data_IF_562253496683
#
_entry.id   IF_562253496683
#
_cell.length_a   1.000
_cell.length_b   1.000
_cell.length_c   1.000
_cell.angle_alpha   90.00
_cell.angle_beta   90.00
_cell.angle_gamma   90.00
#
_symmetry.space_group_name_H-M   'P 1'
#
loop_
_entity.id
_entity.type
_entity.pdbx_description
1 polymer ?
#
# COMPACT_ATOMS: atom_id res chain seq x y z
N UNK A 1 23.38 5.04 -1.59
CA UNK A 1 24.36 4.65 -2.70
C UNK A 1 23.83 3.33 -3.51
N UNK A 2 23.98 3.91 -4.80
CA UNK A 2 23.61 3.60 -6.32
C UNK A 2 24.14 2.07 -6.63
N UNK A 3 24.01 0.46 -6.84
CA UNK A 3 24.83 -0.13 -7.30
C UNK A 3 25.18 0.44 -9.22
N UNK A 4 26.04 -0.24 -9.44
CA UNK A 4 26.65 0.24 -10.75
C UNK A 4 25.55 -1.15 -12.12
N UNK A 5 25.12 -1.82 -11.50
CA UNK A 5 24.12 -2.72 -12.29
C UNK A 5 22.72 -1.80 -11.71
N UNK A 6 22.43 -1.20 -11.62
CA UNK A 6 21.03 -0.50 -11.45
C UNK A 6 20.61 0.59 -12.81
N UNK A 7 19.43 0.57 -13.14
CA UNK A 7 19.02 1.12 -14.32
C UNK A 7 18.26 2.09 -14.21
N UNK A 8 18.50 3.95 -14.00
CA UNK A 8 17.47 4.40 -13.65
C UNK A 8 17.58 5.81 -15.14
N UNK A 9 16.62 6.04 -15.28
CA UNK A 9 16.11 6.75 -16.12
C UNK A 9 16.51 8.27 -15.45
N UNK A 10 17.02 9.22 -16.72
CA UNK A 10 17.34 10.52 -16.92
C UNK A 10 16.74 11.38 -16.28
N UNK A 11 15.18 11.29 -16.21
CA UNK A 11 14.90 12.27 -15.75
C UNK A 11 14.41 11.74 -13.85
N UNK A 12 14.69 10.43 -14.12
CA UNK A 12 14.09 10.36 -12.34
C UNK A 12 14.82 11.07 -11.37
N UNK A 13 14.12 11.53 -10.48
CA UNK A 13 15.02 12.75 -9.57
C UNK A 13 15.24 11.91 -8.07
N UNK A 14 16.66 11.69 -8.18
CA UNK A 14 16.96 10.76 -6.36
C UNK A 14 17.69 12.15 -5.52
N UNK A 15 17.61 11.90 -4.17
CA UNK A 15 17.99 12.44 -3.26
C UNK A 15 19.15 11.94 -2.79
N UNK A 16 20.41 12.82 -2.56
CA UNK A 16 21.58 12.13 -2.68
C UNK A 16 22.03 10.76 -1.41
N UNK A 17 21.56 10.41 -0.75
CA UNK A 17 21.28 9.29 0.00
C UNK A 17 20.37 8.25 0.04
N UNK A 18 19.97 8.17 -1.01
CA UNK A 18 18.90 7.30 -1.89
C UNK A 18 19.60 5.89 -2.12
N UNK A 19 19.58 4.88 -1.37
CA UNK A 19 20.40 3.63 -1.78
C UNK A 19 19.52 2.78 -2.98
N UNK A 20 20.31 2.61 -3.99
CA UNK A 20 19.34 1.11 -4.90
C UNK A 20 20.07 -0.07 -5.18
N UNK A 21 19.99 -1.11 -4.72
CA UNK A 21 20.39 -2.24 -5.49
C UNK A 21 20.52 -2.64 -6.46
N UNK A 22 21.15 -3.71 -6.67
CA UNK A 22 21.40 -4.41 -8.07
C UNK A 22 20.36 -4.63 -8.62
N UNK A 23 20.26 -4.50 -10.34
CA UNK A 23 19.63 -4.82 -11.34
C UNK A 23 17.95 -4.03 -11.05
N UNK A 24 17.87 -3.29 -10.40
CA UNK A 24 16.69 -2.12 -10.26
C UNK A 24 16.91 -1.35 -11.26
N UNK A 25 15.28 -1.31 -11.85
CA UNK A 25 15.00 -0.49 -12.83
C UNK A 25 14.18 0.54 -12.13
N UNK A 26 14.83 1.86 -12.28
CA UNK A 26 13.85 3.34 -11.70
C UNK A 26 13.33 4.07 -12.93
N UNK A 27 12.15 4.23 -13.45
CA UNK A 27 11.90 4.73 -14.57
C UNK A 27 11.36 5.98 -14.76
N UNK A 28 11.55 6.78 -15.54
CA UNK A 28 10.74 8.14 -16.12
C UNK A 28 10.07 8.26 -15.38
N UNK A 29 10.17 9.64 -14.85
CA UNK A 29 9.21 10.33 -14.16
C UNK A 29 9.06 10.19 -12.30
N UNK A 30 10.20 9.12 -12.18
CA UNK A 30 10.32 8.50 -10.98
C UNK A 30 11.44 9.76 -9.64
N UNK A 31 10.28 9.86 -8.33
CA UNK A 31 10.91 10.63 -7.73
C UNK A 31 11.03 10.07 -6.06
N UNK A 32 12.14 10.05 -5.82
CA UNK A 32 12.55 9.24 -4.44
C UNK A 32 13.49 9.89 -3.11
N UNK A 33 12.66 10.32 -2.19
CA UNK A 33 13.34 11.35 -1.28
C UNK A 33 14.30 10.26 0.05
N UNK A 34 14.84 11.59 0.60
CA UNK A 34 15.97 11.11 1.37
C UNK A 34 15.84 9.21 2.41
N UNK A 35 16.78 8.77 2.58
CA UNK A 35 16.73 8.19 3.30
C UNK A 35 16.52 6.67 3.00
N UNK A 36 15.44 6.71 1.74
CA UNK A 36 15.07 5.92 0.90
C UNK A 36 15.86 4.49 0.57
N UNK A 37 15.35 3.28 0.75
CA UNK A 37 16.45 1.93 0.16
C UNK A 37 15.64 1.52 -0.98
N UNK A 38 16.13 0.92 -2.09
CA UNK A 38 15.35 0.38 -3.09
C UNK A 38 16.16 -1.20 -2.97
N UNK A 39 15.21 -2.21 -2.91
CA UNK A 39 16.56 -3.49 -2.96
C UNK A 39 16.71 -3.98 -4.54
N UNK A 40 17.38 -5.24 -4.46
CA UNK A 40 17.78 -5.56 -5.78
C UNK A 40 16.25 -6.27 -6.43
N UNK A 41 16.94 -6.03 -7.69
CA UNK A 41 15.23 -6.72 -8.70
C UNK A 41 13.76 -6.01 -8.67
N UNK A 42 14.07 -4.82 -8.22
CA UNK A 42 12.73 -3.80 -7.73
C UNK A 42 12.56 -3.17 -9.24
N UNK A 43 11.39 -2.92 -9.38
CA UNK A 43 11.03 -1.93 -10.39
C UNK A 43 10.06 -1.30 -9.88
N UNK A 44 10.57 0.30 -10.01
CA UNK A 44 9.97 2.02 -9.61
C UNK A 44 9.53 2.44 -11.24
N UNK A 45 8.40 2.47 -11.64
CA UNK A 45 7.83 2.89 -12.67
C UNK A 45 7.14 4.72 -12.51
N UNK A 46 7.24 5.27 -13.63
CA UNK A 46 6.42 6.74 -12.89
C UNK A 46 5.50 6.91 -14.23
N UNK A 47 4.76 8.08 -13.88
CA UNK A 47 5.28 8.67 -12.71
C UNK A 47 4.85 8.72 -11.15
N UNK A 48 5.79 8.26 -10.78
CA UNK A 48 5.57 8.03 -9.39
C UNK A 48 6.52 9.25 -8.19
N UNK A 49 6.21 9.16 -6.71
CA UNK A 49 6.68 10.21 -6.26
C UNK A 49 6.44 9.46 -4.64
N UNK A 50 7.87 8.91 -4.10
CA UNK A 50 8.44 8.45 -2.86
C UNK A 50 8.62 9.21 -1.98
N UNK A 51 8.27 9.22 -1.05
CA UNK A 51 8.88 9.95 0.78
C UNK A 51 10.12 9.63 1.01
N UNK A 52 10.57 10.15 2.27
CA UNK A 52 11.64 9.90 2.70
C UNK A 52 11.72 8.42 3.67
N UNK A 53 13.24 7.59 3.97
CA UNK A 53 12.65 6.47 4.57
C UNK A 53 12.18 5.25 4.50
N UNK A 54 11.68 5.27 3.21
CA UNK A 54 10.72 4.05 2.42
C UNK A 54 12.13 2.91 2.66
N UNK A 55 11.40 1.84 2.54
CA UNK A 55 12.25 0.28 2.06
C UNK A 55 11.32 -0.31 1.67
N UNK A 56 12.08 -0.32 0.02
CA UNK A 56 11.47 -1.41 -0.72
C UNK A 56 12.19 -2.55 -0.91
N UNK A 57 11.80 -3.86 -0.98
CA UNK A 57 12.49 -5.31 -1.07
C UNK A 57 12.48 -4.98 -2.31
N UNK A 58 12.83 -6.76 -2.52
CA UNK A 58 13.46 -7.26 -3.92
C UNK A 58 12.38 -7.75 -4.63
N UNK A 59 12.09 -7.65 -5.81
CA UNK A 59 11.42 -8.08 -6.66
C UNK A 59 10.05 -7.39 -6.65
N UNK A 60 9.50 -6.34 -5.85
CA UNK A 60 8.64 -5.36 -5.65
C UNK A 60 8.31 -4.31 -6.81
N UNK A 61 7.05 -4.49 -7.56
CA UNK A 61 6.61 -3.55 -8.72
C UNK A 61 5.83 -2.21 -8.56
N UNK A 62 6.50 -1.18 -8.29
CA UNK A 62 5.81 -0.23 -7.39
C UNK A 62 5.73 1.03 -8.63
N UNK A 63 4.46 1.63 -8.83
CA UNK A 63 4.16 2.44 -9.68
C UNK A 63 3.34 1.66 -11.15
N UNK A 64 3.01 0.85 -11.13
CA UNK A 64 3.19 0.00 -12.45
C UNK A 64 1.50 0.49 -13.07
N UNK A 65 1.58 0.25 -14.38
CA UNK A 65 0.06 0.40 -15.22
C UNK A 65 -1.40 0.18 -13.78
N UNK A 66 -2.23 0.51 -14.24
CA UNK A 66 -3.18 0.30 -13.81
C UNK A 66 -3.63 -1.06 -14.74
N UNK A 67 -4.26 -2.01 -13.76
CA UNK A 67 -4.95 -3.55 -14.62
C UNK A 67 -6.65 -2.72 -14.44
N UNK A 68 -6.63 -2.25 -15.20
CA UNK A 68 -8.27 -1.88 -16.40
C UNK A 68 -7.77 -1.87 -17.51
N UNK A 69 -9.50 -2.20 -18.04
CA UNK A 69 -9.32 -2.65 -19.42
C UNK A 69 -9.40 -1.28 -20.15
N UNK A 70 -9.82 -0.29 -19.20
CA UNK A 70 -10.32 1.21 -19.85
C UNK A 70 -8.88 2.45 -20.10
N UNK A 71 -7.77 1.68 -19.39
CA UNK A 71 -6.63 2.46 -19.42
C UNK A 71 -5.75 2.16 -20.23
N UNK A 72 -5.81 3.24 -21.19
CA UNK A 72 -5.15 3.36 -22.66
C UNK A 72 -3.82 4.16 -22.67
N UNK A 73 -3.25 4.48 -21.54
CA UNK A 73 -1.78 4.70 -21.20
C UNK A 73 -1.67 5.98 -20.97
N UNK A 74 -2.52 7.02 -20.40
CA UNK A 74 -2.57 8.09 -19.66
C UNK A 74 -1.70 8.48 -18.92
N UNK A 75 -1.43 9.52 -18.66
CA UNK A 75 -0.72 10.17 -17.39
C UNK A 75 -1.30 10.06 -15.99
N UNK A 76 -1.20 9.06 -15.49
CA UNK A 76 -1.45 9.07 -13.98
C UNK A 76 -0.78 8.77 -12.80
N UNK A 77 -0.40 9.09 -11.89
CA UNK A 77 0.24 8.78 -10.60
C UNK A 77 0.37 8.00 -9.62
N UNK A 78 1.06 7.90 -8.42
CA UNK A 78 1.25 7.75 -7.37
C UNK A 78 2.22 8.31 -6.37
N UNK A 79 1.68 8.27 -5.57
CA UNK A 79 2.21 9.14 -4.07
C UNK A 79 2.33 8.53 -3.38
N UNK A 80 3.62 7.93 -2.74
CA UNK A 80 3.94 7.50 -1.14
C UNK A 80 4.29 8.48 -0.22
N UNK A 81 3.84 8.23 1.05
CA UNK A 81 4.33 9.32 2.23
C UNK A 81 5.90 8.70 2.43
N UNK A 82 6.29 8.14 3.71
CA UNK A 82 7.21 8.33 4.44
C UNK A 82 7.20 7.14 5.21
N UNK A 83 8.27 6.89 5.05
CA UNK A 83 8.77 5.74 6.53
C UNK A 83 7.96 4.24 6.03
N UNK A 84 7.66 3.66 4.96
CA UNK A 84 6.73 2.52 4.79
C UNK A 84 7.15 1.25 4.46
N UNK A 85 7.31 0.33 4.34
CA UNK A 85 7.77 -0.86 3.92
C UNK A 85 7.06 -1.56 3.34
N UNK A 86 7.76 -1.87 2.05
CA UNK A 86 6.97 -2.62 0.67
C UNK A 86 7.58 -4.15 0.84
N UNK A 87 7.39 -5.40 1.10
CA UNK A 87 7.97 -6.39 1.30
C UNK A 87 8.02 -7.24 -0.26
N UNK A 88 8.72 -8.23 -0.61
CA UNK A 88 8.99 -8.82 -1.73
C UNK A 88 8.14 -9.20 -2.33
N UNK A 89 7.91 -8.89 -3.66
CA UNK A 89 6.54 -9.37 -4.47
C UNK A 89 5.53 -8.16 -4.39
N UNK A 90 5.47 -7.52 -3.71
CA UNK A 90 4.75 -6.28 -3.48
C UNK A 90 4.16 -5.85 -5.34
N UNK A 91 3.42 -4.98 -5.73
CA UNK A 91 2.32 -4.69 -6.36
C UNK A 91 1.82 -3.45 -6.57
N UNK A 92 2.05 -2.43 -6.66
CA UNK A 92 0.82 -1.20 -6.70
C UNK A 92 1.09 -0.34 -7.86
N UNK A 93 -0.29 -0.50 -8.72
CA UNK A 93 -0.59 0.71 -9.69
C UNK A 93 -0.53 2.04 -9.14
N UNK A 94 -0.41 2.69 -10.24
CA UNK A 94 -0.96 4.38 -10.66
C UNK A 94 -2.44 4.44 -10.46
N UNK A 95 -2.89 5.42 -10.49
CA UNK A 95 -4.45 5.49 -10.56
C UNK A 95 -4.94 5.79 -12.33
N UNK A 96 -6.23 5.50 -12.18
CA UNK A 96 -7.05 5.84 -13.82
C UNK A 96 -7.82 6.87 -13.59
N UNK A 97 -7.73 7.72 -14.49
CA UNK A 97 -8.64 8.77 -15.46
C UNK A 97 -10.02 9.52 -15.09
N UNK A 98 -10.80 8.06 -14.66
CA UNK A 98 -11.99 7.73 -14.54
C UNK A 98 -12.19 8.03 -13.20
N UNK A 99 -11.30 8.38 -12.38
CA UNK A 99 -11.37 8.38 -10.96
C UNK A 99 -10.73 9.57 -10.31
N UNK A 100 -9.40 9.57 -9.69
CA UNK A 100 -8.53 10.31 -9.11
C UNK A 100 -7.48 10.56 -10.04
N UNK A 101 -7.04 9.91 -10.97
CA UNK A 101 -5.95 10.01 -11.56
C UNK A 101 -4.52 9.85 -10.76
N UNK A 102 -4.72 9.12 -9.59
CA UNK A 102 -3.57 8.44 -8.58
C UNK A 102 -4.19 7.73 -7.66
N UNK A 103 -2.95 6.58 -7.28
CA UNK A 103 -3.16 5.91 -6.13
C UNK A 103 -2.33 6.58 -4.54
N UNK A 104 -2.79 6.79 -4.08
CA UNK A 104 -2.12 7.33 -2.92
C UNK A 104 -1.79 6.68 -1.48
N UNK A 105 -1.01 7.11 -0.57
CA UNK A 105 -0.23 5.90 0.16
C UNK A 105 0.10 6.77 1.27
N UNK A 106 -0.02 6.44 2.46
CA UNK A 106 0.40 7.57 3.59
C UNK A 106 1.76 6.74 3.89
N UNK A 107 1.87 7.03 5.54
CA UNK A 107 3.14 6.67 6.08
C UNK A 107 2.96 5.80 6.88
N UNK A 108 4.12 5.23 7.56
CA UNK A 108 4.30 4.17 8.42
C UNK A 108 3.65 3.21 8.14
N UNK A 109 3.07 2.20 6.90
CA UNK A 109 2.42 1.59 6.17
C UNK A 109 4.12 0.31 6.67
N UNK A 110 3.00 -1.01 6.75
CA UNK A 110 3.96 -2.15 6.16
C UNK A 110 2.59 -3.10 5.28
N UNK A 111 3.70 -3.32 4.20
CA UNK A 111 3.08 -4.34 3.14
C UNK A 111 4.17 -5.46 3.09
N UNK A 112 3.67 -6.38 3.60
CA UNK A 112 4.19 -7.78 3.59
C UNK A 112 4.33 -8.49 2.32
N UNK A 113 4.90 -9.87 2.24
CA UNK A 113 5.12 -10.46 0.94
C UNK A 113 4.04 -10.61 0.40
N UNK A 114 4.03 -10.22 -1.13
CA UNK A 114 2.70 -10.37 -2.57
C UNK A 114 1.75 -9.77 -2.00
N UNK A 115 1.76 -8.64 -1.23
CA UNK A 115 0.72 -8.06 -1.35
C UNK A 115 0.35 -7.39 -2.83
N UNK A 116 -1.31 -6.97 -3.26
CA UNK A 116 -1.20 -5.95 -3.69
C UNK A 116 -2.36 -4.88 -4.01
N UNK A 117 -2.22 -3.49 -4.25
CA UNK A 117 -2.34 -2.40 -4.37
C UNK A 117 -2.69 -2.11 -5.88
N UNK A 118 -4.49 -2.21 -5.90
CA UNK A 118 -4.35 -1.86 -7.00
C UNK A 118 -4.92 -0.02 -7.60
N UNK A 119 -5.56 0.30 -8.68
CA UNK A 119 -5.51 1.85 -8.91
C UNK A 119 -6.45 2.40 -8.15
N UNK A 120 -6.18 3.64 -7.91
CA UNK A 120 -7.29 4.71 -7.23
C UNK A 120 -7.41 4.69 -6.08
N UNK A 121 -6.46 3.54 -5.18
CA UNK A 121 -7.10 3.54 -3.78
C UNK A 121 -6.36 4.69 -2.98
N UNK A 122 -6.48 4.61 -1.60
CA UNK A 122 -6.06 5.67 -0.82
C UNK A 122 -6.21 4.73 0.49
N UNK A 123 -4.41 4.61 0.93
CA UNK A 123 -4.27 3.74 1.87
C UNK A 123 -3.57 5.06 2.80
N UNK A 124 -4.20 5.41 4.49
CA UNK A 124 -3.64 6.21 5.18
C UNK A 124 -2.85 5.85 5.95
N UNK A 125 -2.22 6.45 6.62
CA UNK A 125 -0.98 6.00 7.69
C UNK A 125 -1.26 4.84 9.07
N UNK A 126 -0.26 4.32 9.05
CA UNK A 126 -0.06 3.38 9.88
C UNK A 126 -0.57 1.67 9.79
N UNK A 127 -1.13 1.78 8.39
CA UNK A 127 -2.08 0.56 7.78
C UNK A 127 -1.55 -0.69 7.74
N UNK A 128 -1.51 -2.43 7.73
CA UNK A 128 -0.68 -3.09 7.91
C UNK A 128 -1.45 -4.27 6.75
N UNK A 129 -0.87 -4.40 5.91
CA UNK A 129 -1.62 -5.46 5.04
C UNK A 129 -0.46 -6.72 5.10
N UNK A 130 -1.16 -7.85 5.45
CA UNK A 130 -0.35 -9.15 5.36
C UNK A 130 -0.03 -9.66 4.18
N UNK A 131 0.37 -10.75 4.31
CA UNK A 131 1.18 -11.78 3.36
C UNK A 131 0.04 -11.86 2.17
N UNK A 132 -0.12 -11.85 0.94
CA UNK A 132 -1.01 -12.15 -0.17
C UNK A 132 -2.33 -11.46 0.20
N UNK A 133 -2.64 -10.21 0.56
CA UNK A 133 -3.35 -9.91 0.83
C UNK A 133 -4.21 -8.81 -0.64
N UNK A 134 -4.91 -8.85 -0.64
CA UNK A 134 -4.97 -7.42 -2.38
C UNK A 134 -6.57 -6.61 -1.84
N UNK A 135 -6.32 -5.87 -2.44
CA UNK A 135 -7.21 -4.66 -2.60
C UNK A 135 -7.57 -4.38 -3.95
N UNK A 136 -9.07 -4.46 -4.62
CA UNK A 136 -9.18 -3.76 -5.55
C UNK A 136 -9.17 -2.72 -5.84
N UNK A 137 -9.82 -1.70 -6.82
CA UNK A 137 -9.74 -0.56 -7.50
C UNK A 137 -10.74 0.30 -6.58
N UNK A 138 -9.92 1.47 -6.74
CA UNK A 138 -11.03 2.68 -5.19
C UNK A 138 -11.31 1.88 -4.18
N UNK A 139 -10.05 1.42 -3.40
CA UNK A 139 -10.17 0.88 -2.12
C UNK A 139 -9.58 2.07 -1.12
N UNK A 140 -10.42 2.33 0.00
CA UNK A 140 -10.01 3.62 1.04
C UNK A 140 -9.26 2.50 2.57
N UNK A 141 -8.39 2.41 2.60
CA UNK A 141 -7.77 1.79 3.75
C UNK A 141 -7.74 2.85 4.57
N UNK A 142 -8.41 3.24 6.00
CA UNK A 142 -7.89 4.46 6.73
C UNK A 142 -7.05 4.07 8.07
N UNK A 143 -6.77 4.67 9.26
CA UNK A 143 -5.69 4.92 9.85
C UNK A 143 -5.69 3.65 10.71
N UNK A 144 -4.99 2.84 10.60
CA UNK A 144 -4.33 1.73 11.73
C UNK A 144 -5.31 0.37 11.02
N UNK A 145 -6.09 0.46 9.78
CA UNK A 145 -6.81 -0.88 9.55
C UNK A 145 -5.43 -1.89 9.37
N UNK A 146 -6.23 -3.21 9.39
CA UNK A 146 -5.20 -4.51 9.45
C UNK A 146 -6.27 -5.40 8.14
N UNK A 147 -5.61 -5.71 7.06
CA UNK A 147 -5.71 -6.95 6.37
C UNK A 147 -5.08 -8.15 6.72
N UNK A 148 -5.33 -9.27 7.26
CA UNK A 148 -5.01 -10.49 7.52
C UNK A 148 -4.71 -11.05 6.10
N UNK A 149 -3.76 -12.06 6.19
CA UNK A 149 -3.15 -13.06 4.97
C UNK A 149 -4.04 -13.41 4.34
N UNK A 150 -3.97 -13.14 2.94
CA UNK A 150 -5.72 -13.84 1.86
C UNK A 150 -6.33 -13.11 1.96
N UNK A 151 -6.32 -11.76 2.50
CA UNK A 151 -7.81 -10.93 2.60
C UNK A 151 -7.95 -10.44 0.98
N UNK A 152 -9.22 -10.46 0.78
CA UNK A 152 -9.54 -9.75 -0.73
C UNK A 152 -10.38 -8.93 -0.27
N UNK A 153 -10.49 -7.33 -0.83
CA UNK A 153 -11.04 -6.21 -0.94
C UNK A 153 -11.72 -6.10 -1.91
N UNK A 154 -13.33 -6.22 -2.35
CA UNK A 154 -13.80 -5.67 -3.57
C UNK A 154 -13.32 -4.31 -3.47
N UNK A 155 -13.70 -3.72 -4.37
CA UNK A 155 -13.63 -2.65 -5.54
C UNK A 155 -14.65 -1.41 -4.29
N UNK A 156 -14.10 -0.29 -4.36
CA UNK A 156 -14.92 0.45 -3.67
C UNK A 156 -15.18 0.33 -2.27
N UNK A 157 -15.09 -0.56 -1.48
CA UNK A 157 -14.97 -0.59 -0.01
C UNK A 157 -14.15 0.51 0.69
N UNK A 158 -14.50 0.71 1.51
CA UNK A 158 -14.03 1.83 2.70
C UNK A 158 -14.07 0.62 3.96
N UNK A 159 -12.74 0.38 4.46
CA UNK A 159 -12.24 -0.18 5.20
C UNK A 159 -11.88 0.86 6.74
N UNK A 160 -12.83 0.66 7.40
CA UNK A 160 -12.33 1.90 8.72
C UNK A 160 -11.31 1.95 9.42
N UNK A 161 -10.72 2.91 10.44
CA UNK A 161 -9.85 2.96 11.26
C UNK A 161 -10.30 1.92 12.69
N UNK A 162 -8.37 1.21 12.18
CA UNK A 162 -7.95 0.49 13.06
C UNK A 162 -9.05 -1.14 12.87
N UNK A 163 -10.07 -1.07 12.00
CA UNK A 163 -10.44 -2.31 12.22
C UNK A 163 -9.22 -3.42 11.99
N UNK A 164 -9.97 -4.86 11.67
CA UNK A 164 -9.36 -6.15 11.58
C UNK A 164 -10.52 -7.01 10.40
N UNK A 165 -9.14 -7.10 9.15
CA UNK A 165 -10.14 -8.38 8.44
C UNK A 165 -9.13 -10.00 9.14
N UNK A 166 -9.88 -10.98 9.50
CA UNK A 166 -9.33 -12.23 9.34
C UNK A 166 -8.26 -12.59 8.41
N UNK A 167 -7.34 -13.37 8.96
CA UNK A 167 -7.19 -14.19 7.60
C UNK A 167 -8.05 -14.59 6.34
N UNK A 168 -7.86 -14.97 5.31
CA UNK A 168 -8.70 -15.66 4.28
C UNK A 168 -10.11 -14.79 3.88
N UNK A 169 -10.01 -13.33 4.49
CA UNK A 169 -11.79 -12.74 4.35
C UNK A 169 -11.72 -12.50 2.89
N UNK A 170 -12.85 -12.53 2.30
CA UNK A 170 -13.45 -12.11 1.45
C UNK A 170 -14.17 -10.68 1.29
N UNK A 171 -13.99 -9.47 1.60
CA UNK A 171 -14.84 -8.49 2.15
C UNK A 171 -15.29 -7.57 0.52
N UNK A 172 -16.70 -7.53 0.58
CA UNK A 172 -17.32 -7.39 -0.57
C UNK A 172 -18.04 -5.77 0.09
N UNK A 173 -18.09 -5.30 1.23
CA UNK A 173 -18.82 -4.10 1.64
C UNK A 173 -17.76 -3.00 2.77
N UNK A 174 -18.70 -2.10 2.96
CA UNK A 174 -17.68 -1.51 4.02
C UNK A 174 -17.79 -1.98 5.39
N UNK A 175 -16.50 -1.54 5.72
CA UNK A 175 -15.89 -2.06 7.36
C UNK A 175 -16.08 -1.07 7.85
N UNK A 176 -17.09 -0.69 9.15
CA UNK A 176 -16.91 0.29 10.00
C UNK A 176 -15.97 0.19 10.93
N UNK A 177 -15.01 1.59 11.60
CA UNK A 177 -14.17 1.53 12.44
C UNK A 177 -14.42 0.58 13.21
N UNK A 178 -13.23 0.41 13.99
CA UNK A 178 -13.02 -0.89 15.23
C UNK A 178 -13.37 -2.05 15.08
N UNK A 179 -14.19 -2.44 13.87
CA UNK A 179 -14.72 -3.94 13.82
C UNK A 179 -13.69 -4.50 13.28
N UNK A 180 -14.43 -5.97 13.40
CA UNK A 180 -13.64 -7.41 13.47
C UNK A 180 -14.30 -7.99 12.04
N UNK A 181 -14.17 -8.38 10.91
CA UNK A 181 -14.91 -9.31 10.09
C UNK A 181 -13.89 -10.47 10.22
N UNK A 182 -14.73 -11.58 9.83
CA UNK A 182 -14.35 -12.54 8.69
C UNK A 182 -15.13 -13.20 8.10
N UNK A 183 -14.16 -14.11 7.61
CA UNK A 183 -15.28 -15.51 6.49
C UNK A 183 -15.06 -14.97 5.22
N UNK A 184 -15.79 -15.99 4.08
CA UNK A 184 -16.16 -15.80 3.01
C UNK A 184 -17.50 -16.22 2.35
N UNK A 185 -18.03 -14.87 2.00
CA UNK A 185 -18.11 -13.46 2.62
C UNK A 185 -17.68 -12.95 3.95
N UNK A 186 -17.23 -11.65 3.88
CA UNK A 186 -16.89 -11.49 5.60
C UNK A 186 -17.93 -10.97 6.09
N UNK A 187 -17.87 -11.27 7.51
CA UNK A 187 -19.32 -10.82 8.35
C UNK A 187 -18.38 -9.88 9.46
N UNK A 188 -19.31 -8.67 10.02
CA UNK A 188 -18.69 -8.48 11.29
C UNK A 188 -19.03 -9.44 12.17
N UNK A 189 -17.57 -9.79 13.47
CA UNK A 189 -17.35 -10.74 14.54
C UNK A 189 -17.51 -10.00 16.02
N UNK A 190 -17.31 -8.78 16.14
CA UNK A 190 -17.46 -7.66 16.59
C UNK A 190 -16.56 -7.04 16.75
N UNK A 191 -15.88 -5.94 18.36
CA UNK A 191 -14.83 -4.90 18.05
C UNK A 191 -13.14 -5.79 17.64
N UNK A 192 -12.15 -4.77 17.51
CA UNK A 192 -11.30 -5.47 17.30
C UNK A 192 -10.32 -4.67 18.69
N UNK A 193 -10.79 -5.26 19.95
CA UNK A 193 -10.41 -5.14 21.08
C UNK A 193 -8.59 -5.31 21.28
N UNK A 194 -8.09 -6.23 20.84
CA UNK A 194 -6.75 -6.19 20.91
C UNK A 194 -6.07 -5.16 19.74
N UNK A 195 -6.72 -4.96 18.69
CA UNK A 195 -6.10 -3.81 18.06
C UNK A 195 -5.97 -2.13 19.18
N UNK A 196 -7.20 -1.98 19.49
CA UNK A 196 -7.37 -0.87 20.58
C UNK A 196 -7.01 -0.89 21.93
N UNK A 197 -6.33 -2.12 22.29
CA UNK A 197 -5.18 -1.70 23.69
C UNK A 197 -4.27 -1.87 23.01
N UNK A 198 -3.86 -2.65 21.91
CA UNK A 198 -2.21 -2.43 21.82
C UNK A 198 -1.77 -0.77 20.99
N UNK A 199 -2.64 -0.35 20.48
CA UNK A 199 -2.50 0.81 19.59
C UNK A 199 -2.65 2.06 19.84
N UNK A 200 -3.92 2.21 20.67
CA UNK A 200 -4.35 2.86 21.36
C UNK A 200 -4.36 3.41 22.97
N UNK A 201 -4.18 2.58 23.43
CA UNK A 201 -4.15 2.61 25.03
C UNK A 201 -5.44 2.89 25.75
N UNK A 202 -6.66 2.46 24.73
CA UNK A 202 -8.27 2.42 25.10
C UNK A 202 -8.26 1.70 26.58
N UNK A 203 -8.35 1.98 27.93
CA UNK A 203 -8.55 1.52 28.65
C UNK A 203 -10.04 0.83 28.72
N UNK A 204 -10.66 0.28 29.48
CA UNK A 204 -11.28 -0.74 29.32
C UNK A 204 -12.96 -0.46 29.86
N UNK A 205 -13.06 0.76 30.15
CA UNK A 205 -14.12 1.47 30.57
C UNK A 205 -14.55 2.76 29.60
N UNK A 206 -13.70 2.90 28.07
CA UNK A 206 -13.79 3.42 27.30
C UNK A 206 -14.57 2.62 26.13
N UNK A 207 -14.55 1.53 26.28
CA UNK A 207 -15.12 0.24 25.22
C UNK A 207 -16.80 -0.10 25.46
N UNK A 208 -16.96 0.63 26.40
CA UNK A 208 -18.66 0.36 26.76
C UNK A 208 -19.94 1.33 26.26
N UNK A 209 -20.16 1.07 25.21
CA UNK A 209 -21.36 1.51 24.32
C UNK A 209 -22.10 0.56 23.95
#
# INVERSE_FOLDING_TARGET
>A
MIHASAIIDKSAKLDKDVSIGPYSVIGADVEIKSGSVIGSHALIEGPTSIGKHNKIFSFATIGGDPQDKKYDGEKTYLEIGDNNIFREGVTVNRGTVQENSKTIIGSRNLFMAYVHVAHDCIIEDDVVMVNNSAIAGCVKLEKGAILGGFSLVHQFCNIGAHSFSAMGSAVSKDVPAFVRVSGNPAKARGLNTTGTVSYTHLRAHETSL
#
